data_IF_571282311123
#
_entry.id   IF_571282311123
#
_cell.length_a   1.000
_cell.length_b   1.000
_cell.length_c   1.000
_cell.angle_alpha   90.00
_cell.angle_beta   90.00
_cell.angle_gamma   90.00
#
_symmetry.space_group_name_H-M   'P 1'
#
loop_
_entity.id
_entity.type
_entity.pdbx_description
1 polymer ?
#
# COMPACT_ATOMS: atom_id res chain seq x y z
N UNK A 1 -8.62 -3.08 7.59
CA UNK A 1 -8.96 -1.61 6.87
C UNK A 1 -7.49 -1.32 7.02
N UNK A 2 -7.14 -0.86 5.52
CA UNK A 2 -5.78 -0.32 5.30
C UNK A 2 -6.05 1.63 6.02
N UNK A 3 -4.83 1.93 6.36
CA UNK A 3 -4.78 3.28 7.37
C UNK A 3 -3.47 3.85 7.10
N UNK A 4 -3.52 5.48 6.23
CA UNK A 4 -1.98 5.76 5.91
C UNK A 4 -2.10 6.68 6.77
N UNK A 5 -0.80 7.32 7.51
CA UNK A 5 -0.45 8.75 7.78
C UNK A 5 0.97 9.13 7.11
N UNK A 6 0.53 10.86 6.85
CA UNK A 6 1.55 11.16 5.66
C UNK A 6 2.26 12.53 6.55
N UNK A 7 3.64 12.52 6.79
CA UNK A 7 4.23 13.72 6.72
C UNK A 7 5.42 14.16 5.65
N UNK A 8 4.99 15.14 5.37
CA UNK A 8 5.39 15.87 4.15
C UNK A 8 5.03 14.38 3.15
N UNK A 9 6.24 14.20 2.26
CA UNK A 9 6.59 13.41 0.78
C UNK A 9 6.56 11.95 1.99
N UNK A 10 6.76 11.39 2.79
CA UNK A 10 6.83 10.60 3.02
C UNK A 10 5.02 9.61 4.15
N UNK A 11 5.51 8.83 3.45
CA UNK A 11 3.71 7.44 4.24
C UNK A 11 4.10 6.26 4.96
N UNK A 12 3.30 6.75 5.74
CA UNK A 12 3.50 4.61 6.59
C UNK A 12 2.15 4.98 7.06
N UNK A 13 1.52 3.42 7.21
CA UNK A 13 0.58 2.80 7.76
C UNK A 13 0.68 1.50 8.21
N UNK A 14 -0.79 1.30 8.22
CA UNK A 14 -0.73 -0.30 8.41
C UNK A 14 -2.33 -1.06 8.21
N UNK A 15 -2.28 -2.29 7.92
CA UNK A 15 -4.00 -2.84 7.85
C UNK A 15 -3.89 -4.11 8.92
N UNK A 16 -4.65 -4.62 9.02
CA UNK A 16 -5.64 -5.60 10.42
C UNK A 16 -5.44 -6.81 9.97
N UNK A 17 -4.27 -7.54 8.38
CA UNK A 17 -4.32 -8.86 8.58
C UNK A 17 -2.42 -9.14 8.73
N UNK A 18 -2.21 -10.18 9.79
CA UNK A 18 -0.58 -10.08 9.63
C UNK A 18 -0.19 -9.31 10.76
N UNK A 19 -0.66 -8.30 10.99
CA UNK A 19 0.24 -7.20 11.25
C UNK A 19 0.84 -6.15 10.85
N UNK A 20 0.22 -5.81 9.42
CA UNK A 20 0.75 -5.26 7.82
C UNK A 20 0.79 -3.76 8.39
N UNK A 21 1.95 -3.56 7.80
CA UNK A 21 3.00 -2.35 7.46
C UNK A 21 3.29 -1.56 6.37
N UNK A 22 3.02 -0.51 6.39
CA UNK A 22 3.42 0.39 4.81
C UNK A 22 3.99 1.26 5.23
N UNK A 23 5.39 1.37 4.29
CA UNK A 23 6.08 2.49 3.72
C UNK A 23 6.05 2.94 2.80
N UNK A 24 5.89 4.26 2.24
CA UNK A 24 5.88 4.75 1.07
C UNK A 24 6.37 6.16 1.19
N UNK A 25 6.60 6.58 -0.35
CA UNK A 25 6.62 8.08 -0.56
C UNK A 25 4.91 8.57 -1.32
N UNK A 26 4.64 9.79 -1.24
CA UNK A 26 3.48 10.53 -2.21
C UNK A 26 4.51 11.41 -3.34
N UNK A 27 4.49 11.16 -4.79
CA UNK A 27 5.13 12.21 -5.60
C UNK A 27 4.04 12.11 -6.77
N UNK A 28 3.75 13.59 -7.50
CA UNK A 28 2.92 13.77 -8.35
C UNK A 28 1.67 12.80 -8.16
N UNK A 29 1.07 13.05 -6.98
CA UNK A 29 -0.46 12.35 -6.77
C UNK A 29 -0.60 11.28 -6.36
N UNK A 30 0.99 10.22 -6.56
CA UNK A 30 0.70 8.98 -6.33
C UNK A 30 1.52 8.36 -5.22
N UNK A 31 0.80 7.40 -4.33
CA UNK A 31 1.41 6.79 -3.20
C UNK A 31 2.54 5.49 -3.96
N UNK A 32 3.41 5.63 -3.67
CA UNK A 32 4.08 4.13 -4.08
C UNK A 32 4.93 4.00 -3.04
N UNK A 33 5.43 2.28 -2.72
CA UNK A 33 6.23 1.97 -1.21
C UNK A 33 5.79 0.47 -1.37
N UNK A 34 6.12 -0.01 -0.44
CA UNK A 34 6.09 -1.69 -0.31
C UNK A 34 5.24 -2.16 1.15
N UNK A 35 4.97 -2.61 1.10
CA UNK A 35 4.11 -3.50 2.24
C UNK A 35 4.92 -4.84 2.75
N UNK A 36 4.87 -5.17 4.21
CA UNK A 36 5.17 -6.09 4.72
C UNK A 36 3.95 -6.60 5.83
N UNK A 37 4.00 -7.85 5.98
CA UNK A 37 2.96 -8.33 6.86
C UNK A 37 4.07 -9.85 7.31
N UNK A 38 3.56 -9.91 8.73
CA UNK A 38 3.96 -11.47 9.05
C UNK A 38 2.81 -12.08 10.33
N UNK A 39 2.30 -13.16 10.20
CA UNK A 39 1.67 -13.73 10.50
C UNK A 39 1.88 -15.25 10.91
N UNK A 40 0.67 -16.53 11.45
CA UNK A 40 1.22 -17.42 11.85
C UNK A 40 1.69 -18.16 10.62
N UNK A 41 1.21 -18.09 9.50
CA UNK A 41 1.94 -18.67 8.45
C UNK A 41 3.36 -18.21 7.39
N UNK A 42 3.63 -17.13 7.76
CA UNK A 42 4.78 -16.62 7.22
C UNK A 42 4.98 -15.12 7.30
N UNK A 43 5.64 -14.57 6.57
CA UNK A 43 6.49 -13.09 6.24
C UNK A 43 6.18 -12.63 4.72
N UNK A 44 5.22 -12.11 4.85
CA UNK A 44 5.11 -11.46 3.09
C UNK A 44 5.40 -10.20 2.74
N UNK A 45 5.67 -10.04 2.05
CA UNK A 45 5.99 -8.56 1.37
C UNK A 45 5.94 -8.53 0.14
N UNK A 46 5.42 -7.25 -0.65
CA UNK A 46 5.19 -6.74 -1.70
C UNK A 46 5.52 -5.60 -1.97
N UNK A 47 4.88 -4.90 -3.38
CA UNK A 47 4.99 -3.40 -4.05
C UNK A 47 3.61 -3.15 -4.29
N UNK A 48 3.34 -2.02 -3.73
CA UNK A 48 1.96 -1.22 -4.42
C UNK A 48 2.19 0.06 -5.18
N UNK A 49 1.05 0.89 -5.47
CA UNK A 49 0.90 2.05 -5.92
C UNK A 49 -0.73 2.35 -5.63
N UNK A 50 -1.06 3.41 -5.53
CA UNK A 50 -2.47 4.04 -4.76
C UNK A 50 -2.60 5.27 -5.49
N UNK A 51 -3.34 5.60 -6.15
CA UNK A 51 -3.53 6.81 -6.37
C UNK A 51 -4.91 7.64 -5.01
N UNK A 52 -4.14 8.91 -4.89
CA UNK A 52 -5.48 9.80 -3.78
C UNK A 52 -6.68 9.56 -5.04
N UNK A 53 -7.82 9.68 -3.87
CA UNK A 53 -9.29 10.29 -4.08
C UNK A 53 -9.19 11.64 -4.09
N UNK A 54 -10.58 11.97 -5.19
CA UNK A 54 -11.14 13.57 -5.45
C UNK A 54 -10.95 14.41 -3.81
N UNK A 55 -11.39 12.91 -2.71
CA UNK A 55 -11.85 13.50 -1.06
C UNK A 55 -10.56 14.09 -0.29
N UNK A 56 -9.11 13.92 -0.80
CA UNK A 56 -8.27 13.98 -0.39
C UNK A 56 -8.30 12.70 0.81
N UNK A 57 -9.11 12.12 1.00
CA UNK A 57 -9.02 11.35 2.26
C UNK A 57 -9.47 9.69 2.19
N UNK A 58 -9.19 9.48 0.91
CA UNK A 58 -8.99 8.11 0.71
C UNK A 58 -8.07 7.88 -0.44
N UNK A 59 -7.61 6.49 -0.57
CA UNK A 59 -6.69 6.06 -2.05
C UNK A 59 -7.51 4.68 -2.30
N UNK A 60 -6.79 4.34 -3.13
CA UNK A 60 -7.08 3.00 -3.77
C UNK A 60 -5.97 2.89 -4.87
N UNK A 61 -5.92 1.35 -4.68
CA UNK A 61 -5.06 1.20 -6.00
C UNK A 61 -4.85 -0.22 -5.99
N UNK A 62 -3.43 -0.74 -6.52
CA UNK A 62 -2.99 -2.34 -7.12
C UNK A 62 -1.66 -2.54 -6.07
N UNK A 63 -1.70 -3.94 -5.37
CA UNK A 63 -0.50 -4.39 -5.41
C UNK A 63 -0.18 -5.80 -5.76
N UNK A 64 1.57 -6.02 -5.40
CA UNK A 64 1.47 -7.28 -5.90
C UNK A 64 2.41 -7.92 -4.95
N UNK A 65 2.95 -8.97 -4.59
CA UNK A 65 3.47 -9.72 -3.99
C UNK A 65 5.21 -9.71 -4.34
N UNK A 66 6.48 -10.01 -3.65
CA UNK A 66 7.59 -9.62 -3.97
C UNK A 66 7.80 -11.31 -5.11
N UNK A 67 7.34 -11.79 -4.48
CA UNK A 67 7.66 -13.54 -5.56
C UNK A 67 7.59 -13.04 -6.67
N UNK A 68 6.15 -12.05 -7.29
CA UNK A 68 5.27 -12.03 -8.51
C UNK A 68 6.43 -10.76 -9.48
N UNK A 69 7.47 -10.17 -8.43
CA UNK A 69 7.82 -8.80 -8.63
C UNK A 69 7.14 -7.70 -9.04
N UNK A 70 7.84 -6.54 -8.74
CA UNK A 70 7.14 -5.19 -8.94
C UNK A 70 6.34 -4.97 -10.03
N UNK A 71 7.01 -4.95 -11.73
CA UNK A 71 6.55 -5.52 -12.64
C UNK A 71 5.49 -6.14 -12.73
N UNK A 72 4.45 -6.70 -12.12
CA UNK A 72 3.17 -7.46 -11.87
C UNK A 72 2.23 -6.37 -11.57
N UNK A 73 2.67 -5.53 -10.94
CA UNK A 73 1.73 -4.18 -10.85
C UNK A 73 0.84 -3.81 -12.60
N UNK A 74 1.82 -3.90 -13.51
CA UNK A 74 0.51 -3.55 -14.84
C UNK A 74 0.03 -4.60 -15.27
N UNK A 75 -0.31 -5.61 -14.38
CA UNK A 75 -0.97 -6.96 -14.62
C UNK A 75 -2.18 -7.58 -13.61
N UNK A 76 -2.13 -6.87 -12.55
CA UNK A 76 -2.21 -7.70 -11.39
C UNK A 76 -4.01 -7.27 -11.30
N UNK A 77 -4.68 -7.83 -10.70
CA UNK A 77 -6.12 -7.56 -10.39
C UNK A 77 -6.20 -7.28 -9.02
N UNK A 78 -5.24 -7.68 -8.31
CA UNK A 78 -5.20 -7.55 -6.73
C UNK A 78 -5.27 -5.66 -6.17
N UNK A 79 -6.03 -5.53 -5.18
CA UNK A 79 -6.97 -4.36 -4.88
C UNK A 79 -6.90 -3.93 -3.64
N UNK A 80 -6.26 -2.56 -3.01
CA UNK A 80 -6.48 -2.20 -1.78
C UNK A 80 -7.73 -1.14 -1.97
N UNK A 81 -8.31 -0.58 -1.24
CA UNK A 81 -8.99 0.99 -0.97
C UNK A 81 -8.10 1.15 0.55
N UNK A 82 -8.35 2.40 1.02
CA UNK A 82 -8.07 2.78 2.35
C UNK A 82 -7.99 4.24 2.65
N UNK A 83 -7.70 4.73 4.30
CA UNK A 83 -8.33 6.15 4.37
C UNK A 83 -6.69 6.33 4.76
N UNK A 84 -6.60 7.74 4.56
CA UNK A 84 -5.74 8.68 5.07
C UNK A 84 -6.08 9.25 6.22
N UNK A 85 -5.82 9.19 7.39
CA UNK A 85 -5.85 9.97 8.82
C UNK A 85 -4.59 10.62 8.97
#
# INVERSE_FOLDING_TARGET
>A
MLTLTQTGSSVTGSYGHGNGTIIAIVQDGKITGTWNETDDTGVYAGFFVFEKADDDKSFKGLWVDTADGKDALKNTTQYWNGVRV
#
